data_IF_355067188068
#
_entry.id   IF_355067188068
#
_cell.length_a   1.000
_cell.length_b   1.000
_cell.length_c   1.000
_cell.angle_alpha   90.00
_cell.angle_beta   90.00
_cell.angle_gamma   90.00
#
_symmetry.space_group_name_H-M   'P 1'
#
loop_
_entity.id
_entity.type
_entity.pdbx_description
1 polymer ?
#
# COMPACT_ATOMS: atom_id res chain seq x y z
N UNK A 1 13.51 26.76 28.82
CA UNK A 1 12.34 27.10 27.96
C UNK A 1 12.72 27.94 27.04
N UNK A 2 12.11 27.40 25.82
CA UNK A 2 11.96 28.18 24.50
C UNK A 2 10.29 29.00 24.94
N UNK A 3 9.76 28.78 25.67
CA UNK A 3 8.16 29.78 26.09
C UNK A 3 8.61 31.44 25.67
N UNK A 4 9.03 31.94 25.68
CA UNK A 4 9.38 33.32 25.06
C UNK A 4 9.40 33.92 23.72
N UNK A 5 9.33 32.87 22.98
CA UNK A 5 8.90 33.07 21.63
C UNK A 5 8.59 31.63 20.37
N UNK A 6 7.05 31.85 20.26
CA UNK A 6 6.67 30.56 19.25
C UNK A 6 7.29 30.88 18.00
N UNK A 7 7.26 29.88 17.18
CA UNK A 7 7.47 29.56 15.98
C UNK A 7 6.36 30.57 14.89
N UNK A 8 6.98 31.13 14.18
CA UNK A 8 6.20 31.37 13.05
C UNK A 8 5.96 30.48 12.44
N UNK A 9 4.48 30.23 11.73
CA UNK A 9 3.99 29.09 11.10
C UNK A 9 3.17 29.74 9.89
N UNK A 10 3.43 29.33 8.89
CA UNK A 10 2.78 29.95 7.24
C UNK A 10 2.28 28.70 6.86
N UNK A 11 1.09 28.96 6.46
CA UNK A 11 0.22 27.79 5.88
C UNK A 11 -0.31 28.11 4.42
N UNK A 12 0.43 27.72 3.67
CA UNK A 12 0.16 28.10 2.35
C UNK A 12 -1.34 26.55 1.85
N UNK A 13 -2.27 27.14 1.35
CA UNK A 13 -3.51 26.39 0.69
C UNK A 13 -3.68 25.87 -0.38
N UNK A 14 -3.63 24.73 -0.70
CA UNK A 14 -3.78 24.18 -2.37
C UNK A 14 -5.14 24.83 -3.18
N UNK A 15 -5.97 25.90 -2.40
CA UNK A 15 -6.94 25.76 -2.97
C UNK A 15 -7.11 27.32 -3.38
N UNK A 16 -6.20 28.52 -2.95
CA UNK A 16 -6.09 29.59 -2.91
C UNK A 16 -5.03 30.48 -2.29
N UNK A 17 -4.30 31.28 -3.32
CA UNK A 17 -3.19 31.81 -3.21
C UNK A 17 -2.76 31.91 -1.75
N UNK A 18 -4.14 32.78 -0.92
CA UNK A 18 -4.11 33.15 0.46
C UNK A 18 -3.45 31.80 1.42
N UNK A 19 -2.48 32.89 2.03
CA UNK A 19 -1.48 31.91 3.02
C UNK A 19 -2.32 32.44 4.17
N UNK A 20 -2.06 31.68 5.29
CA UNK A 20 -2.03 32.12 6.82
C UNK A 20 -0.42 31.78 7.74
N UNK A 21 -0.99 33.21 8.50
CA UNK A 21 0.59 33.22 9.33
C UNK A 21 -0.44 33.00 10.49
N UNK A 22 0.77 32.18 11.52
CA UNK A 22 0.29 32.08 12.72
C UNK A 22 1.66 32.59 13.31
N UNK A 23 1.91 33.55 14.44
CA UNK A 23 2.76 34.35 15.29
C UNK A 23 2.45 34.11 17.03
N UNK A 24 3.23 33.79 17.47
CA UNK A 24 2.48 33.86 18.69
C UNK A 24 1.67 32.98 19.04
N UNK A 25 1.13 33.30 20.34
CA UNK A 25 -0.26 32.29 20.58
C UNK A 25 -1.51 32.92 20.56
N UNK A 26 -1.66 34.03 19.34
CA UNK A 26 -2.65 34.60 18.97
C UNK A 26 -2.83 35.39 18.20
N UNK A 27 -1.58 36.11 17.71
CA UNK A 27 -1.29 36.86 15.99
C UNK A 27 -1.72 35.85 14.80
N UNK A 28 -2.98 35.89 14.43
CA UNK A 28 -3.24 35.46 12.77
C UNK A 28 -3.60 36.50 11.90
N UNK A 29 -2.52 36.30 11.08
CA UNK A 29 -2.33 37.10 9.65
C UNK A 29 -2.86 36.36 8.34
N UNK A 30 -3.15 36.84 7.41
CA UNK A 30 -3.76 36.25 6.33
C UNK A 30 -3.56 37.35 4.47
N UNK A 31 -3.05 36.94 4.16
CA UNK A 31 -2.64 37.40 2.70
C UNK A 31 -1.75 36.50 1.55
N UNK A 32 -1.25 36.94 0.69
CA UNK A 32 -0.25 36.36 -0.35
C UNK A 32 1.23 35.57 0.05
N UNK A 33 1.30 34.32 -0.69
CA UNK A 33 2.76 34.52 0.10
C UNK A 33 3.74 35.75 0.06
N UNK A 34 3.35 36.41 -1.22
CA UNK A 34 4.32 37.97 -1.43
C UNK A 34 4.94 38.35 0.01
N UNK A 35 3.47 38.52 0.75
CA UNK A 35 3.49 39.44 1.50
C UNK A 35 3.83 38.62 2.94
N UNK A 36 4.13 37.32 2.97
CA UNK A 36 4.67 36.93 4.12
C UNK A 36 6.30 36.04 3.75
N UNK A 37 7.22 36.79 2.38
CA UNK A 37 8.46 36.34 1.93
C UNK A 37 9.28 36.83 3.09
N UNK A 38 9.96 37.61 3.59
CA UNK A 38 10.22 37.80 4.70
C UNK A 38 10.19 36.64 5.62
N UNK A 39 9.52 36.22 6.45
CA UNK A 39 9.54 35.39 7.39
C UNK A 39 10.03 33.70 6.72
N UNK A 40 10.02 33.91 5.65
CA UNK A 40 10.82 32.48 4.79
C UNK A 40 11.95 32.53 4.90
N UNK A 41 12.75 33.39 5.20
CA UNK A 41 14.12 33.80 5.12
C UNK A 41 14.48 33.57 6.52
N UNK A 42 13.57 33.34 7.54
CA UNK A 42 14.16 33.52 8.83
C UNK A 42 13.45 31.36 9.32
N UNK A 43 14.79 30.90 9.99
CA UNK A 43 15.01 29.44 9.97
C UNK A 43 14.17 28.97 11.21
N UNK A 44 13.63 29.65 12.04
CA UNK A 44 12.67 29.16 13.00
C UNK A 44 11.01 29.23 12.43
N UNK A 45 11.51 29.68 11.07
CA UNK A 45 9.84 29.75 10.33
C UNK A 45 9.39 28.37 9.97
N UNK A 46 8.27 27.70 10.34
CA UNK A 46 7.83 26.39 9.59
C UNK A 46 6.67 26.81 8.67
N UNK A 47 7.11 26.42 7.44
CA UNK A 47 6.47 26.66 6.24
C UNK A 47 5.78 25.28 5.65
N UNK A 48 4.48 25.55 5.96
CA UNK A 48 3.23 23.99 5.73
C UNK A 48 3.17 24.45 4.29
N UNK A 49 3.39 23.58 2.85
CA UNK A 49 2.59 24.05 1.72
C UNK A 49 1.65 22.68 1.20
N UNK A 50 0.56 22.90 1.64
CA UNK A 50 -0.16 21.68 0.50
C UNK A 50 -0.36 22.06 -0.65
N UNK A 51 -0.14 21.27 -1.52
CA UNK A 51 -0.01 20.94 -2.86
C UNK A 51 0.37 22.10 -3.65
N UNK A 52 0.63 23.20 -2.97
CA UNK A 52 0.83 24.25 -4.12
C UNK A 52 2.48 23.92 -5.41
N UNK A 53 1.96 24.57 -6.67
CA UNK A 53 3.21 23.88 -7.98
C UNK A 53 4.29 24.78 -7.61
N UNK A 54 4.21 25.69 -6.79
CA UNK A 54 5.74 26.41 -6.92
C UNK A 54 6.29 26.79 -5.60
N UNK A 55 6.06 26.35 -4.38
CA UNK A 55 6.70 26.77 -3.42
C UNK A 55 8.09 27.69 -2.79
N UNK A 56 7.56 28.96 -2.78
CA UNK A 56 8.96 29.64 -2.18
C UNK A 56 9.82 29.09 -1.32
N UNK A 57 11.24 28.38 -1.54
CA UNK A 57 12.15 27.61 -0.91
C UNK A 57 13.06 28.88 -0.36
N UNK A 58 12.78 28.74 0.93
CA UNK A 58 13.72 29.76 1.81
C UNK A 58 14.54 28.78 2.72
N UNK A 59 15.10 29.37 4.34
CA UNK A 59 15.70 28.90 5.11
C UNK A 59 14.62 28.33 6.12
N UNK A 60 13.29 29.27 6.11
CA UNK A 60 12.92 28.16 6.57
C UNK A 60 12.30 26.43 7.02
N UNK A 61 11.97 26.11 7.32
CA UNK A 61 11.94 24.38 7.60
C UNK A 61 10.44 24.50 6.80
N UNK A 62 10.42 24.01 5.85
CA UNK A 62 9.45 23.72 4.68
C UNK A 62 9.07 22.17 4.71
N UNK A 63 7.63 21.84 4.80
CA UNK A 63 6.78 20.43 4.95
C UNK A 63 5.94 20.52 3.44
N UNK A 64 6.14 19.78 2.27
CA UNK A 64 5.35 20.06 1.50
C UNK A 64 4.48 18.46 1.65
N UNK A 65 3.26 18.99 1.80
CA UNK A 65 2.08 17.88 1.66
C UNK A 65 1.49 17.92 0.45
N UNK A 66 1.79 16.92 -0.39
CA UNK A 66 1.33 16.82 -1.91
C UNK A 66 1.28 15.01 -2.28
N UNK A 67 0.27 15.11 -3.59
CA UNK A 67 0.43 13.88 -4.09
C UNK A 67 1.54 14.10 -4.80
N UNK A 68 2.18 12.70 -5.12
CA UNK A 68 2.98 12.13 -6.41
C UNK A 68 2.53 12.37 -7.27
N UNK A 69 1.23 12.51 -7.54
CA UNK A 69 0.63 12.58 -9.07
C UNK A 69 0.28 14.28 -9.19
N UNK A 70 0.39 15.40 -8.08
CA UNK A 70 -0.13 17.02 -7.96
C UNK A 70 1.43 17.48 -8.03
N UNK A 71 2.41 16.97 -7.61
CA UNK A 71 3.39 17.60 -7.30
C UNK A 71 4.08 18.20 -8.85
N UNK A 72 4.40 18.88 -9.44
CA UNK A 72 4.65 18.92 -10.65
C UNK A 72 4.64 17.84 -11.84
N UNK A 73 3.30 18.07 -11.86
CA UNK A 73 2.79 16.41 -12.53
C UNK A 73 2.97 16.73 -14.25
N UNK A 74 2.95 18.22 -14.66
CA UNK A 74 3.76 18.73 -15.90
C UNK A 74 4.81 18.44 -16.55
N UNK A 75 5.99 19.12 -15.12
CA UNK A 75 7.22 18.94 -15.32
C UNK A 75 7.92 17.70 -15.01
N UNK A 76 7.36 16.46 -14.53
CA UNK A 76 7.76 15.16 -14.40
C UNK A 76 9.04 15.59 -13.19
N UNK A 77 8.97 15.87 -11.93
CA UNK A 77 10.01 16.73 -11.16
C UNK A 77 10.11 15.67 -10.03
N UNK A 78 8.97 15.06 -9.80
CA UNK A 78 8.62 14.27 -8.38
C UNK A 78 9.60 13.29 -8.60
N UNK A 79 10.80 12.95 -8.64
CA UNK A 79 11.61 12.14 -8.77
C UNK A 79 11.53 11.27 -7.45
N UNK A 80 10.42 10.41 -7.29
CA UNK A 80 10.17 8.79 -6.39
C UNK A 80 11.42 8.66 -6.13
N UNK A 81 12.60 9.38 -4.88
CA UNK A 81 13.19 9.07 -3.89
C UNK A 81 13.81 7.57 -4.56
N UNK A 82 14.63 7.29 -4.98
CA UNK A 82 14.77 5.94 -5.14
C UNK A 82 15.13 5.08 -3.35
N UNK A 83 13.81 4.55 -3.41
CA UNK A 83 14.12 3.97 -1.70
C UNK A 83 15.25 2.34 -2.22
N UNK A 84 15.98 2.81 -2.00
CA UNK A 84 16.98 1.73 -1.78
C UNK A 84 16.34 0.97 -0.25
N UNK A 85 16.11 -0.13 -0.45
CA UNK A 85 15.70 -1.04 0.14
C UNK A 85 16.76 -1.91 0.48
N UNK A 86 17.84 -1.52 1.60
CA UNK A 86 19.09 -1.90 1.46
C UNK A 86 18.99 -3.52 1.67
N UNK A 87 17.66 -4.11 2.06
CA UNK A 87 17.53 -5.58 1.75
C UNK A 87 15.76 -5.37 1.36
N UNK A 88 15.73 -6.43 0.30
CA UNK A 88 14.62 -7.13 0.10
C UNK A 88 14.44 -8.29 0.63
N UNK A 89 13.70 -8.94 0.95
CA UNK A 89 13.34 -10.18 2.06
C UNK A 89 11.87 -10.95 1.40
N UNK A 90 11.99 -11.71 0.77
CA UNK A 90 10.52 -12.63 -0.08
C UNK A 90 10.26 -13.70 1.02
N UNK A 91 8.45 -13.65 1.46
CA UNK A 91 8.23 -14.39 2.74
C UNK A 91 7.78 -15.50 2.14
N UNK A 92 7.81 -16.97 1.62
CA UNK A 92 7.03 -18.27 1.46
C UNK A 92 5.76 -17.65 1.98
N UNK A 93 4.41 -18.55 1.35
CA UNK A 93 3.29 -18.51 1.61
C UNK A 93 3.34 -19.40 2.83
N UNK A 94 2.32 -19.61 3.57
CA UNK A 94 1.98 -20.45 5.07
C UNK A 94 1.41 -21.77 4.41
N UNK A 95 2.15 -22.41 5.11
CA UNK A 95 2.09 -23.99 5.18
C UNK A 95 0.52 -24.26 5.53
N UNK A 96 -0.21 -25.25 5.56
CA UNK A 96 -1.49 -25.59 6.37
C UNK A 96 -1.35 -25.22 7.73
N UNK A 97 -0.56 -26.22 8.11
CA UNK A 97 -0.31 -26.08 9.81
C UNK A 97 0.12 -24.32 10.46
N UNK A 98 0.49 -23.49 9.45
CA UNK A 98 0.83 -22.29 9.50
C UNK A 98 -0.32 -21.44 9.74
N UNK A 99 -1.48 -22.02 8.97
CA UNK A 99 -3.15 -21.12 8.91
C UNK A 99 -3.69 -21.87 9.86
N UNK A 100 -3.88 -23.30 10.33
CA UNK A 100 -4.38 -23.57 11.28
C UNK A 100 -3.97 -23.26 12.77
N UNK A 101 -2.52 -23.39 12.57
CA UNK A 101 -2.46 -22.94 13.98
C UNK A 101 -2.80 -21.14 14.15
N UNK A 102 -2.66 -20.14 12.99
CA UNK A 102 -3.44 -18.76 13.19
C UNK A 102 -4.88 -18.68 13.60
N UNK A 103 -5.62 -19.79 12.75
CA UNK A 103 -6.95 -19.87 12.49
C UNK A 103 -7.02 -20.28 14.15
N UNK A 104 -6.84 -21.03 14.74
CA UNK A 104 -6.81 -21.02 16.50
C UNK A 104 -6.76 -20.34 17.26
N UNK A 105 -5.33 -19.68 17.27
CA UNK A 105 -4.48 -18.27 18.22
C UNK A 105 -5.39 -17.38 17.69
N UNK A 106 -5.94 -17.19 16.85
CA UNK A 106 -6.48 -15.38 16.42
C UNK A 106 -8.32 -15.84 16.71
N UNK A 107 -8.56 -15.07 17.62
CA UNK A 107 -10.52 -14.92 17.36
C UNK A 107 -10.92 -14.76 16.83
N UNK A 108 -10.23 -13.59 15.63
CA UNK A 108 -11.35 -13.14 14.56
C UNK A 108 -11.43 -14.04 13.41
N UNK A 109 -10.36 -15.21 13.55
CA UNK A 109 -10.42 -16.01 12.53
C UNK A 109 -10.94 -17.14 12.49
N UNK A 110 -11.61 -17.99 13.70
CA UNK A 110 -12.12 -18.79 14.14
C UNK A 110 -13.41 -19.11 13.73
N UNK A 111 -13.99 -17.84 12.88
CA UNK A 111 -15.38 -17.95 12.00
C UNK A 111 -15.40 -18.52 11.01
N UNK A 112 -13.58 -18.38 10.20
CA UNK A 112 -14.04 -19.52 9.22
C UNK A 112 -13.87 -21.07 9.64
N UNK A 113 -14.82 -21.88 9.18
CA UNK A 113 -14.28 -23.24 9.50
C UNK A 113 -12.97 -24.21 8.68
N UNK A 114 -12.52 -25.12 9.84
CA UNK A 114 -11.84 -25.55 9.29
C UNK A 114 -11.41 -26.61 8.20
N UNK A 115 -12.60 -26.90 7.66
CA UNK A 115 -12.96 -27.45 6.40
C UNK A 115 -13.16 -26.51 5.27
N UNK A 116 -13.19 -25.43 5.54
CA UNK A 116 -13.19 -24.06 4.21
C UNK A 116 -12.03 -23.17 4.36
N UNK A 117 -11.20 -23.63 5.46
CA UNK A 117 -9.53 -22.90 5.12
C UNK A 117 -9.12 -24.22 4.54
N UNK A 118 -9.17 -25.51 5.01
CA UNK A 118 -8.51 -26.78 4.00
C UNK A 118 -8.68 -26.40 2.40
N UNK A 119 -10.06 -26.02 2.06
CA UNK A 119 -10.16 -26.41 0.95
C UNK A 119 -10.12 -25.13 0.03
N UNK A 120 -10.00 -23.83 0.57
CA UNK A 120 -9.62 -23.14 0.39
C UNK A 120 -7.72 -22.90 -0.04
N UNK A 121 -7.31 -23.18 1.10
CA UNK A 121 -5.33 -23.56 0.84
C UNK A 121 -5.12 -24.73 -0.63
N UNK A 122 -6.15 -25.62 -0.65
CA UNK A 122 -5.92 -26.40 -1.51
C UNK A 122 -5.95 -26.14 -3.28
N UNK A 123 -7.08 -24.85 -3.15
CA UNK A 123 -7.56 -24.03 -4.13
C UNK A 123 -6.21 -23.24 -4.78
N UNK A 124 -6.48 -22.25 -3.57
CA UNK A 124 -5.20 -20.85 -3.70
C UNK A 124 -3.91 -21.38 -3.18
N UNK A 125 -3.34 -22.05 -2.24
CA UNK A 125 -2.29 -21.88 -1.44
C UNK A 125 -2.53 -21.39 0.02
N UNK A 126 -0.82 -20.79 0.31
CA UNK A 126 -0.49 -20.87 1.70
C UNK A 126 -0.74 -19.04 1.70
N UNK A 127 -1.85 -18.58 1.45
CA UNK A 127 -1.52 -17.04 1.27
C UNK A 127 -3.01 -16.32 2.28
N UNK A 128 -2.31 -16.10 3.93
CA UNK A 128 -3.39 -16.21 4.65
C UNK A 128 -4.31 -15.04 4.60
N UNK A 129 -4.22 -13.82 3.94
CA UNK A 129 -5.54 -12.79 3.06
C UNK A 129 -6.45 -13.86 2.35
N UNK A 130 -6.23 -14.83 1.41
CA UNK A 130 -7.28 -15.33 1.25
C UNK A 130 -7.38 -16.11 1.47
N UNK A 131 -7.33 -17.44 2.19
CA UNK A 131 -7.48 -18.14 3.47
C UNK A 131 -8.45 -18.25 4.37
N UNK A 132 -7.96 -17.06 5.04
CA UNK A 132 -8.32 -16.31 6.62
C UNK A 132 -9.07 -15.27 6.11
N UNK A 133 -8.33 -13.94 6.05
CA UNK A 133 -8.98 -12.52 5.65
C UNK A 133 -10.44 -12.27 5.42
N UNK A 134 -10.19 -12.71 3.81
CA UNK A 134 -11.47 -12.59 3.14
C UNK A 134 -12.79 -13.32 3.76
N UNK A 135 -12.53 -14.43 3.72
CA UNK A 135 -13.83 -15.27 4.46
C UNK A 135 -14.28 -14.98 5.50
N UNK A 136 -13.34 -14.66 6.68
CA UNK A 136 -13.94 -14.31 8.03
C UNK A 136 -14.50 -12.57 7.75
N UNK A 137 -14.08 -12.25 6.99
CA UNK A 137 -14.75 -10.81 6.62
C UNK A 137 -16.37 -11.08 6.43
N UNK A 138 -16.89 -11.75 5.15
CA UNK A 138 -17.97 -12.29 4.97
C UNK A 138 -18.65 -12.92 6.15
N UNK A 139 -18.17 -13.78 6.66
CA UNK A 139 -18.68 -15.13 7.52
C UNK A 139 -18.87 -13.96 8.76
N UNK A 140 -18.31 -12.42 9.10
CA UNK A 140 -18.83 -11.79 9.93
C UNK A 140 -20.12 -11.09 10.20
N UNK A 141 -20.11 -10.94 8.59
CA UNK A 141 -21.35 -10.19 8.42
C UNK A 141 -22.59 -11.32 8.00
N UNK A 142 -22.16 -12.24 7.71
CA UNK A 142 -23.22 -13.18 7.10
C UNK A 142 -22.53 -14.80 7.20
N UNK A 143 -23.08 -14.89 8.81
CA UNK A 143 -22.09 -16.34 9.11
C UNK A 143 -22.79 -17.67 8.52
N UNK A 144 -23.66 -18.12 8.22
CA UNK A 144 -23.95 -18.99 7.53
C UNK A 144 -23.78 -19.00 6.39
N UNK A 145 -23.20 -17.63 5.40
CA UNK A 145 -23.15 -17.77 3.78
C UNK A 145 -21.22 -18.44 3.39
N UNK A 146 -21.27 -19.85 3.96
CA UNK A 146 -19.96 -20.22 3.48
C UNK A 146 -20.03 -19.97 1.96
N UNK A 147 -20.72 -20.46 1.06
CA UNK A 147 -20.88 -20.41 -0.45
C UNK A 147 -20.14 -19.26 -0.99
N UNK A 148 -20.69 -17.97 -0.61
CA UNK A 148 -20.26 -16.68 -0.30
C UNK A 148 -19.25 -16.42 -0.08
N UNK A 149 -18.53 -16.56 1.06
CA UNK A 149 -17.00 -16.23 1.68
C UNK A 149 -16.23 -17.12 0.48
N UNK A 150 -16.37 -18.27 0.43
CA UNK A 150 -15.33 -18.90 -0.46
C UNK A 150 -15.27 -18.73 -1.71
N UNK A 151 -16.49 -18.32 -2.28
CA UNK A 151 -16.56 -17.73 -4.18
C UNK A 151 -15.55 -16.41 -3.78
N UNK A 152 -15.67 -15.32 -2.80
CA UNK A 152 -14.99 -13.86 -2.44
C UNK A 152 -13.62 -14.28 -2.28
N UNK A 153 -13.07 -15.71 -1.27
CA UNK A 153 -11.79 -16.00 -1.59
C UNK A 153 -11.22 -16.20 -2.88
N UNK A 154 -12.11 -17.12 -3.58
CA UNK A 154 -11.49 -17.24 -4.80
C UNK A 154 -11.78 -16.15 -6.15
N UNK A 155 -12.47 -15.46 -5.55
CA UNK A 155 -12.69 -14.18 -6.73
C UNK A 155 -11.74 -14.31 -7.57
N UNK A 156 -10.66 -13.54 -7.39
CA UNK A 156 -9.00 -13.47 -8.00
C UNK A 156 -8.49 -14.12 -8.46
N UNK A 157 -8.63 -15.56 -8.57
CA UNK A 157 -7.80 -16.77 -8.74
C UNK A 157 -8.50 -17.25 -9.65
N UNK A 158 -9.71 -17.30 -9.81
CA UNK A 158 -10.78 -18.01 -11.04
C UNK A 158 -10.59 -16.52 -12.20
N UNK A 159 -11.01 -15.21 -12.09
CA UNK A 159 -10.25 -13.99 -12.87
C UNK A 159 -9.16 -14.21 -13.66
N UNK A 160 -8.04 -14.78 -13.00
CA UNK A 160 -6.54 -15.13 -13.35
C UNK A 160 -6.55 -16.61 -14.22
N UNK A 161 -7.48 -17.32 -13.41
CA UNK A 161 -7.48 -18.68 -14.26
C UNK A 161 -8.07 -18.24 -16.21
N UNK A 162 -9.19 -17.63 -15.70
CA UNK A 162 -10.29 -17.01 -16.96
C UNK A 162 -9.55 -16.40 -18.39
N UNK A 163 -8.48 -15.68 -17.15
CA UNK A 163 -8.15 -14.88 -18.50
C UNK A 163 -6.64 -15.34 -19.17
N UNK A 164 -5.77 -15.85 -18.45
CA UNK A 164 -4.73 -17.04 -18.52
C UNK A 164 -5.29 -18.45 -19.30
N UNK A 165 -5.61 -18.16 -20.52
CA UNK A 165 -5.83 -19.27 -21.09
C UNK A 165 -5.12 -20.31 -21.42
N UNK A 166 -3.98 -20.10 -21.95
CA UNK A 166 -2.77 -20.95 -22.16
C UNK A 166 -1.30 -20.66 -21.41
N UNK A 167 -0.95 -21.41 -21.08
CA UNK A 167 0.54 -21.27 -20.24
C UNK A 167 1.55 -20.59 -21.17
N UNK A 168 1.10 -20.88 -22.85
CA UNK A 168 2.18 -19.24 -23.36
C UNK A 168 1.95 -17.90 -22.95
N UNK A 169 0.82 -17.60 -22.44
CA UNK A 169 0.68 -16.27 -22.20
C UNK A 169 0.57 -15.65 -20.57
N UNK A 170 1.50 -17.08 -19.69
CA UNK A 170 1.75 -16.75 -18.56
C UNK A 170 3.21 -16.47 -18.93
N UNK A 171 4.03 -17.44 -19.62
CA UNK A 171 5.61 -16.92 -20.40
C UNK A 171 5.51 -15.92 -20.60
N UNK A 172 4.56 -14.97 -21.78
CA UNK A 172 4.76 -13.48 -21.97
C UNK A 172 4.26 -12.72 -21.35
N UNK A 173 3.93 -13.32 -20.14
CA UNK A 173 3.84 -12.05 -18.99
C UNK A 173 4.97 -12.08 -18.01
N UNK A 174 5.36 -13.47 -17.63
CA UNK A 174 6.75 -12.73 -17.48
C UNK A 174 7.98 -11.90 -18.05
N UNK A 175 7.47 -12.14 -19.24
CA UNK A 175 8.67 -11.39 -20.10
C UNK A 175 8.31 -9.97 -20.04
N UNK A 176 7.27 -9.33 -20.24
CA UNK A 176 6.87 -8.55 -20.76
C UNK A 176 6.58 -7.30 -19.45
N UNK A 177 6.95 -7.75 -17.73
CA UNK A 177 6.88 -6.72 -16.94
C UNK A 177 5.90 -5.68 -16.56
N UNK A 178 5.63 -5.50 -15.56
CA UNK A 178 4.87 -4.59 -14.17
C UNK A 178 3.38 -4.82 -14.44
N UNK A 179 2.75 -4.68 -16.02
CA UNK A 179 1.49 -4.34 -15.78
C UNK A 179 0.77 -5.95 -15.57
N UNK A 180 1.12 -6.86 -16.14
CA UNK A 180 0.90 -8.54 -16.38
C UNK A 180 1.15 -9.35 -15.01
N UNK A 181 1.99 -8.27 -13.92
CA UNK A 181 2.36 -8.84 -12.79
C UNK A 181 0.96 -8.94 -11.86
N UNK A 182 -0.69 -8.18 -11.99
CA UNK A 182 -1.24 -8.63 -11.49
C UNK A 182 -2.50 -9.72 -11.06
N UNK A 183 -2.17 -10.74 -12.35
CA UNK A 183 -2.49 -11.97 -12.40
C UNK A 183 -1.57 -12.92 -12.26
N UNK A 184 -0.10 -13.24 -12.70
CA UNK A 184 0.51 -13.93 -12.36
C UNK A 184 0.87 -14.23 -11.03
N UNK A 185 0.63 -13.03 -10.03
CA UNK A 185 0.89 -13.14 -8.74
C UNK A 185 -0.26 -13.95 -7.91
N UNK A 186 -1.91 -14.21 -8.55
CA UNK A 186 -2.45 -15.35 -8.61
C UNK A 186 -2.16 -16.17 -8.80
N UNK A 187 -1.51 -16.52 -9.31
CA UNK A 187 -1.28 -18.30 -10.29
C UNK A 187 -0.06 -19.27 -9.82
N UNK A 188 0.84 -18.25 -9.49
CA UNK A 188 2.63 -18.48 -8.89
C UNK A 188 2.78 -17.89 -8.06
N UNK A 189 3.53 -18.31 -7.10
CA UNK A 189 3.52 -17.37 -6.04
C UNK A 189 5.10 -17.67 -5.83
N UNK A 190 6.05 -16.81 -4.95
CA UNK A 190 7.23 -16.77 -4.74
C UNK A 190 7.56 -17.10 -3.86
N UNK A 191 8.46 -18.76 -4.17
CA UNK A 191 9.04 -19.08 -2.92
C UNK A 191 10.72 -18.78 -2.36
N UNK A 192 10.83 -18.32 -1.50
CA UNK A 192 12.37 -17.97 -0.89
C UNK A 192 12.90 -18.89 -1.07
N UNK A 193 14.26 -18.69 -1.41
CA UNK A 193 15.34 -19.41 -1.39
C UNK A 193 16.45 -19.26 0.08
N UNK A 194 16.88 -19.97 0.75
CA UNK A 194 17.57 -20.04 1.64
C UNK A 194 18.13 -18.89 1.85
N UNK A 195 18.49 -18.14 1.43
CA UNK A 195 19.02 -16.82 1.28
C UNK A 195 18.26 -15.49 2.13
N UNK A 196 16.83 -15.58 1.58
CA UNK A 196 15.71 -14.97 1.43
C UNK A 196 15.28 -13.81 0.60
N UNK A 197 16.62 -13.46 0.10
CA UNK A 197 16.70 -12.45 -0.87
C UNK A 197 16.56 -13.02 -2.16
N UNK A 198 16.69 -14.14 -2.58
CA UNK A 198 16.14 -14.86 -3.82
C UNK A 198 15.04 -15.79 -4.08
N UNK A 199 14.42 -16.19 -4.92
CA UNK A 199 13.45 -16.98 -5.09
C UNK A 199 13.20 -17.56 -5.84
N UNK A 200 12.57 -18.39 -5.96
CA UNK A 200 11.75 -19.53 -7.19
C UNK A 200 10.20 -19.57 -7.18
N UNK A 201 10.12 -19.29 -8.54
CA UNK A 201 8.54 -19.44 -8.65
C UNK A 201 7.75 -20.70 -8.98
N UNK A 202 7.24 -21.19 -8.92
CA UNK A 202 5.55 -22.32 -8.37
C UNK A 202 4.67 -21.86 -8.26
N UNK A 203 3.47 -22.59 -8.70
CA UNK A 203 2.14 -22.70 -8.83
C UNK A 203 1.72 -22.64 -7.74
N UNK A 204 0.90 -22.00 -7.25
CA UNK A 204 -0.24 -21.73 -5.88
C UNK A 204 -0.51 -22.89 -5.41
N UNK A 205 -0.74 -23.84 -6.12
CA UNK A 205 -1.58 -24.70 -5.65
C UNK A 205 -1.71 -26.02 -7.07
N UNK A 206 -2.32 -27.12 -6.65
CA UNK A 206 -2.07 -28.63 -7.41
C UNK A 206 -3.41 -27.98 -8.01
N UNK A 207 -4.32 -27.32 -7.88
CA UNK A 207 -5.98 -27.01 -8.44
C UNK A 207 -5.43 -25.54 -9.89
N UNK A 208 -4.62 -25.30 -9.46
CA UNK A 208 -3.95 -24.09 -10.23
C UNK A 208 -3.31 -24.77 -11.56
N UNK A 209 -2.57 -25.96 -11.42
CA UNK A 209 -1.80 -26.50 -12.48
C UNK A 209 -2.84 -28.19 -13.09
N UNK A 210 -3.74 -28.28 -12.98
CA UNK A 210 -5.03 -29.17 -13.42
C UNK A 210 -5.84 -28.21 -13.89
N UNK A 211 -5.50 -26.66 -14.28
CA UNK A 211 -6.67 -25.74 -14.85
C UNK A 211 -6.16 -25.06 -15.65
#
# INVERSE_FOLDING_TARGET
>A
SNDDNPPIIIFHTKRSAKCYVYGGLSTVRSGNIEDFEPFLSLPETWYFVDSSPDPILGRAKTVISASPKTLFSEAHQYHDVVKGVAWRYYMAPWSLEELIMCRTNVTSFQVVPLEALEDLYAKIGGVPRYVLERPMKILNFTPDDLDRAKAMACERLEQALERVKDPVMLMQYFSQGKDTLEFSSRLIHRWPMDDHGTFRLDWASEYVVEK
#
